data_IF_648202353105
#
_entry.id   IF_648202353105
#
_cell.length_a   1.000
_cell.length_b   1.000
_cell.length_c   1.000
_cell.angle_alpha   90.00
_cell.angle_beta   90.00
_cell.angle_gamma   90.00
#
_symmetry.space_group_name_H-M   'P 1'
#
loop_
_entity.id
_entity.type
_entity.pdbx_description
1 polymer ?
#
# COMPACT_ATOMS: atom_id res chain seq x y z
N UNK A 1 11.09 -8.40 -32.49
CA UNK A 1 10.90 -9.38 -32.19
C UNK A 1 9.86 -10.69 -32.06
N UNK A 2 9.69 -11.83 -32.34
CA UNK A 2 8.08 -12.07 -32.53
C UNK A 2 7.50 -12.08 -31.41
N UNK A 3 6.26 -12.41 -31.29
CA UNK A 3 5.14 -12.60 -29.97
C UNK A 3 5.73 -13.84 -29.06
N UNK A 4 6.19 -14.80 -29.47
CA UNK A 4 6.91 -15.95 -28.87
C UNK A 4 7.94 -15.81 -28.03
N UNK A 5 8.96 -14.65 -28.62
CA UNK A 5 9.95 -14.12 -27.84
C UNK A 5 9.78 -13.42 -27.03
N UNK A 6 8.68 -12.54 -27.61
CA UNK A 6 8.48 -11.55 -26.03
C UNK A 6 8.05 -12.23 -25.04
N UNK A 7 6.89 -13.00 -25.54
CA UNK A 7 6.65 -13.89 -23.76
C UNK A 7 7.35 -14.29 -23.29
N UNK A 8 8.47 -15.19 -24.14
CA UNK A 8 9.68 -15.92 -23.31
C UNK A 8 10.37 -15.50 -22.24
N UNK A 9 10.63 -13.61 -23.05
CA UNK A 9 11.54 -12.84 -22.29
C UNK A 9 10.77 -12.24 -21.07
N UNK A 10 9.22 -11.92 -21.08
CA UNK A 10 8.48 -11.64 -20.12
C UNK A 10 8.04 -12.42 -19.43
N UNK A 11 8.18 -13.69 -19.68
CA UNK A 11 7.86 -14.71 -18.77
C UNK A 11 9.16 -15.03 -17.79
N UNK A 12 10.32 -15.28 -18.26
CA UNK A 12 11.81 -14.75 -17.76
C UNK A 12 12.23 -13.66 -16.58
N UNK A 13 11.78 -12.57 -17.42
CA UNK A 13 11.60 -11.29 -16.35
C UNK A 13 10.69 -11.30 -14.93
N UNK A 14 9.51 -11.90 -15.29
CA UNK A 14 8.27 -12.27 -14.14
C UNK A 14 9.16 -12.97 -13.34
N UNK A 15 10.05 -13.82 -13.64
CA UNK A 15 10.86 -14.86 -12.79
C UNK A 15 12.53 -14.40 -11.50
N UNK A 16 12.48 -13.07 -12.36
CA UNK A 16 13.83 -12.22 -11.44
C UNK A 16 13.74 -12.26 -9.84
N UNK A 17 14.50 -12.54 -9.54
CA UNK A 17 14.33 -11.71 -7.98
C UNK A 17 13.81 -10.51 -7.14
N UNK A 18 14.12 -9.52 -8.30
CA UNK A 18 13.77 -8.13 -7.77
C UNK A 18 12.40 -7.96 -8.20
N UNK A 19 11.63 -8.80 -9.23
CA UNK A 19 10.46 -8.68 -9.58
C UNK A 19 9.58 -9.06 -8.77
N UNK A 20 10.17 -10.40 -8.58
CA UNK A 20 9.15 -10.79 -7.18
C UNK A 20 9.22 -10.16 -5.92
N UNK A 21 10.22 -9.45 -5.58
CA UNK A 21 10.53 -8.35 -4.21
C UNK A 21 9.39 -7.47 -3.94
N UNK A 22 9.90 -6.65 -6.09
CA UNK A 22 8.76 -5.41 -5.70
C UNK A 22 7.77 -6.15 -5.66
N UNK A 23 7.21 -7.22 -6.26
CA UNK A 23 5.51 -7.23 -6.32
C UNK A 23 4.89 -8.04 -4.88
N UNK A 24 5.65 -8.68 -3.82
CA UNK A 24 5.87 -8.57 -2.45
C UNK A 24 5.70 -7.33 -1.76
N UNK A 25 6.14 -6.38 -2.00
CA UNK A 25 6.36 -5.29 -1.42
C UNK A 25 5.07 -4.27 -1.77
N UNK A 26 5.12 -4.22 -2.84
CA UNK A 26 3.63 -3.52 -2.90
C UNK A 26 2.09 -4.52 -2.16
N UNK A 27 2.14 -5.55 -2.71
CA UNK A 27 1.12 -6.39 -1.79
C UNK A 27 1.03 -5.98 -0.66
N UNK A 28 2.14 -5.90 0.08
CA UNK A 28 2.26 -5.15 1.64
C UNK A 28 1.69 -3.78 1.53
N UNK A 29 2.24 -3.04 0.60
CA UNK A 29 1.73 -1.86 0.80
C UNK A 29 0.38 -1.79 1.06
N UNK A 30 -0.27 -2.32 -0.39
CA UNK A 30 -2.21 -2.53 -0.40
C UNK A 30 -2.76 -2.81 0.86
N UNK A 31 -2.00 -3.79 1.44
CA UNK A 31 -2.45 -4.66 2.73
C UNK A 31 -2.85 -3.75 3.18
N UNK A 32 -1.26 -2.72 3.59
CA UNK A 32 -1.58 -1.73 5.14
C UNK A 32 -2.46 -0.39 4.49
N UNK A 33 -2.71 0.06 3.55
CA UNK A 33 -3.34 0.87 2.75
C UNK A 33 -5.03 0.50 3.28
N UNK A 34 -5.55 -0.34 2.81
CA UNK A 34 -6.46 -1.16 3.01
C UNK A 34 -6.71 -1.61 4.99
N UNK A 35 -6.33 -2.06 5.27
CA UNK A 35 -6.10 -2.85 6.53
C UNK A 35 -6.62 -4.03 6.89
N UNK A 36 -6.13 -4.51 5.57
CA UNK A 36 -6.51 -6.29 5.48
C UNK A 36 -5.10 -7.00 5.89
N UNK A 37 -5.14 -7.88 6.06
CA UNK A 37 -4.14 -9.06 6.57
C UNK A 37 -2.74 -8.29 6.80
N UNK A 38 -3.02 -7.11 7.58
CA UNK A 38 -1.77 -6.55 8.31
C UNK A 38 -1.41 -7.73 9.56
N UNK A 39 -2.77 -8.06 10.47
CA UNK A 39 -2.21 -9.40 11.22
C UNK A 39 -1.25 -10.26 10.67
N UNK A 40 -0.89 -10.85 9.43
CA UNK A 40 0.03 -11.61 9.08
C UNK A 40 1.60 -10.69 9.04
N UNK A 41 1.32 -9.73 8.86
CA UNK A 41 3.04 -9.44 9.41
C UNK A 41 3.19 -8.85 10.59
N UNK A 42 2.23 -8.35 11.79
CA UNK A 42 2.83 -8.57 12.73
C UNK A 42 2.70 -9.57 13.41
N UNK A 43 2.10 -10.56 13.21
CA UNK A 43 1.85 -11.94 13.80
C UNK A 43 3.08 -12.39 13.79
N UNK A 44 4.43 -12.51 12.75
CA UNK A 44 5.13 -13.24 12.70
C UNK A 44 6.16 -13.03 13.88
N UNK A 45 5.91 -11.67 14.15
CA UNK A 45 7.02 -11.18 15.87
C UNK A 45 6.94 -11.84 16.87
N UNK A 46 5.50 -12.77 17.55
CA UNK A 46 5.18 -13.19 18.58
C UNK A 46 4.32 -14.23 18.47
N UNK A 47 5.29 -15.22 19.55
CA UNK A 47 4.59 -16.93 19.67
C UNK A 47 3.34 -16.94 19.63
N UNK A 48 3.15 -18.17 19.56
CA UNK A 48 1.49 -18.88 19.08
C UNK A 48 0.72 -18.48 20.71
N UNK A 49 1.19 -18.65 21.37
CA UNK A 49 1.06 -18.35 22.93
C UNK A 49 0.36 -17.30 23.54
N UNK A 50 1.11 -16.23 22.77
CA UNK A 50 0.87 -14.59 23.10
C UNK A 50 -0.51 -14.33 22.50
N UNK A 51 -1.08 -14.84 21.27
CA UNK A 51 -1.93 -14.48 20.69
C UNK A 51 -3.34 -15.13 21.94
N UNK A 52 -3.09 -16.25 22.39
CA UNK A 52 -3.93 -16.28 23.07
C UNK A 52 -4.44 -15.50 24.03
N UNK A 53 -3.44 -14.54 24.61
CA UNK A 53 -4.06 -13.97 25.61
C UNK A 53 -4.81 -12.65 25.91
N UNK A 54 -3.73 -12.03 24.18
CA UNK A 54 -4.29 -10.72 23.98
C UNK A 54 -4.70 -10.52 22.22
N UNK A 55 -5.52 -9.72 21.90
CA UNK A 55 -5.42 -9.48 20.56
C UNK A 55 -4.78 -8.48 19.93
N UNK A 56 -4.15 -8.76 18.66
CA UNK A 56 -3.20 -8.48 18.40
C UNK A 56 -3.87 -6.50 18.24
N UNK A 57 -3.03 -5.84 18.23
CA UNK A 57 -2.91 -4.36 18.16
C UNK A 57 -2.88 -3.71 16.73
N UNK A 58 -4.39 -2.72 15.95
CA UNK A 58 -3.98 -2.94 14.54
C UNK A 58 -4.62 -1.45 14.69
N UNK A 59 -3.81 -0.76 14.60
CA UNK A 59 -4.17 0.97 14.01
C UNK A 59 -3.57 0.95 12.70
N UNK A 60 -4.27 1.59 11.63
CA UNK A 60 -3.94 1.96 10.33
C UNK A 60 -3.79 3.09 10.48
N UNK A 61 -2.47 3.68 10.20
CA UNK A 61 -2.69 5.15 9.84
C UNK A 61 -1.71 5.14 8.24
N UNK A 62 -1.49 4.43 7.87
CA UNK A 62 -1.16 4.13 6.52
C UNK A 62 -1.87 4.93 5.12
N UNK A 63 -3.30 4.67 5.29
CA UNK A 63 -4.06 4.83 4.62
C UNK A 63 -4.66 6.35 4.66
N UNK A 64 -4.53 7.08 6.20
CA UNK A 64 -4.48 8.15 6.51
C UNK A 64 -3.56 9.21 5.53
N UNK A 65 -2.41 8.65 6.47
CA UNK A 65 -0.95 9.37 5.48
C UNK A 65 -1.16 9.66 4.39
N UNK A 66 -1.35 8.80 3.64
CA UNK A 66 -1.42 9.05 1.93
C UNK A 66 -2.55 9.18 1.44
N UNK A 67 -3.72 9.30 2.10
CA UNK A 67 -4.64 10.19 1.26
C UNK A 67 -4.46 11.92 2.11
N UNK A 68 -3.60 12.00 2.63
CA UNK A 68 -3.50 13.47 2.96
C UNK A 68 -2.00 14.08 2.32
N UNK A 69 -1.37 13.10 2.05
CA UNK A 69 0.28 13.64 1.16
C UNK A 69 -0.92 13.93 -0.63
N UNK A 70 -1.94 12.92 -0.90
CA UNK A 70 -2.69 13.15 -2.28
C UNK A 70 -3.47 14.28 -2.41
N UNK A 71 -3.21 15.50 -2.73
CA UNK A 71 -3.93 16.85 -2.55
C UNK A 71 -4.48 17.08 -4.24
N UNK A 72 -3.53 16.56 -4.60
CA UNK A 72 -4.14 17.99 -6.78
C UNK A 72 -5.36 17.48 -7.03
N UNK A 73 -5.92 16.06 -6.69
CA UNK A 73 -7.45 16.02 -7.29
C UNK A 73 -8.28 16.13 -6.07
N UNK A 74 -8.05 16.97 -4.87
CA UNK A 74 -8.73 17.20 -3.94
C UNK A 74 -10.45 17.86 -4.17
N UNK A 75 -10.21 19.11 -5.53
CA UNK A 75 -10.71 19.76 -5.86
C UNK A 75 -11.72 19.52 -6.99
N UNK A 76 -11.07 18.71 -7.43
CA UNK A 76 -11.17 18.11 -9.26
C UNK A 76 -10.49 19.19 -9.62
N UNK A 77 -10.05 18.84 -10.97
CA UNK A 77 -9.03 18.97 -12.20
C UNK A 77 -10.20 20.16 -12.36
N UNK A 78 -9.78 21.41 -13.24
CA UNK A 78 -10.21 22.38 -14.41
C UNK A 78 -10.05 22.36 -15.49
N UNK A 79 -10.17 22.09 -16.60
CA UNK A 79 -9.76 21.24 -17.99
C UNK A 79 -10.41 22.15 -18.57
N UNK A 80 -9.76 22.41 -19.68
CA UNK A 80 -10.72 23.63 -21.12
C UNK A 80 -10.81 22.51 -21.96
N UNK A 81 -12.02 22.15 -22.26
CA UNK A 81 -12.68 20.92 -23.56
C UNK A 81 -13.40 21.14 -23.61
N UNK A 82 -14.33 20.83 -25.18
CA UNK A 82 -15.46 20.26 -25.60
C UNK A 82 -16.40 19.66 -24.73
N UNK A 83 -17.55 19.45 -25.30
CA UNK A 83 -18.57 18.76 -24.59
C UNK A 83 -18.76 17.28 -24.69
N UNK A 84 -18.22 16.84 -25.96
CA UNK A 84 -17.98 15.51 -26.12
C UNK A 84 -16.81 14.71 -25.71
N UNK A 85 -16.00 15.69 -25.98
CA UNK A 85 -14.66 14.78 -24.61
C UNK A 85 -15.35 14.66 -23.26
N UNK A 86 -15.77 16.16 -22.80
CA UNK A 86 -16.17 15.88 -21.15
C UNK A 86 -17.37 15.07 -21.03
N UNK A 87 -18.48 13.71 -21.79
CA UNK A 87 -19.07 13.14 -21.93
C UNK A 87 -18.23 11.89 -21.70
N UNK A 88 -17.16 11.91 -22.79
CA UNK A 88 -16.11 10.65 -23.16
C UNK A 88 -15.64 10.66 -21.53
N UNK A 89 -14.88 11.47 -21.06
CA UNK A 89 -14.33 11.48 -19.60
C UNK A 89 -14.84 12.12 -18.66
N UNK A 90 -16.03 11.63 -18.19
CA UNK A 90 -17.46 11.89 -17.06
C UNK A 90 -16.33 11.44 -15.59
N UNK A 91 -16.11 10.04 -16.18
CA UNK A 91 -15.63 9.10 -14.79
C UNK A 91 -14.16 9.95 -14.24
N UNK A 92 -13.21 10.95 -15.30
CA UNK A 92 -11.74 11.21 -15.20
C UNK A 92 -11.28 11.57 -13.93
N UNK A 93 -12.54 12.83 -13.14
CA UNK A 93 -11.48 13.13 -11.72
C UNK A 93 -11.77 12.47 -10.54
N UNK A 94 -12.84 11.66 -10.59
CA UNK A 94 -13.12 10.08 -9.50
C UNK A 94 -11.96 9.59 -9.60
N UNK A 95 -11.39 9.10 -10.99
CA UNK A 95 -10.55 8.08 -10.83
C UNK A 95 -8.95 8.40 -10.81
N UNK A 96 -8.93 9.28 -11.13
CA UNK A 96 -7.32 10.70 -10.68
C UNK A 96 -7.48 10.28 -9.71
N UNK A 97 -8.08 11.52 -8.96
CA UNK A 97 -8.46 10.91 -7.30
C UNK A 97 -7.76 9.93 -6.53
N UNK A 98 -8.11 8.49 -7.36
CA UNK A 98 -7.42 7.69 -6.69
C UNK A 98 -6.23 6.84 -7.06
N UNK A 99 -5.83 6.93 -8.62
CA UNK A 99 -4.79 6.66 -9.35
C UNK A 99 -3.36 7.85 -8.58
N UNK A 100 -4.28 8.61 -8.06
CA UNK A 100 -2.59 10.10 -7.31
C UNK A 100 -2.46 9.21 -5.89
N UNK A 101 -3.39 8.33 -5.21
CA UNK A 101 -3.18 7.84 -3.70
C UNK A 101 -2.72 6.81 -3.88
N UNK A 102 -3.07 6.04 -5.27
CA UNK A 102 -2.02 4.63 -5.78
C UNK A 102 -0.77 4.80 -5.69
N UNK A 103 -0.70 5.92 -6.73
CA UNK A 103 0.49 6.43 -6.85
C UNK A 103 1.66 6.30 -6.12
N UNK A 104 1.38 7.57 -4.83
CA UNK A 104 1.50 8.12 -3.83
C UNK A 104 2.03 6.59 -2.94
N UNK A 105 1.08 5.66 -2.48
CA UNK A 105 1.16 4.33 -1.76
C UNK A 105 2.41 3.40 -2.46
N UNK A 106 2.34 3.21 -3.98
CA UNK A 106 3.20 2.15 -4.67
C UNK A 106 4.24 3.14 -5.37
N UNK A 107 4.42 4.21 -5.01
CA UNK A 107 5.79 4.51 -5.78
C UNK A 107 5.58 5.24 -7.40
N UNK A 108 5.28 4.18 -8.12
CA UNK A 108 5.21 3.78 -9.81
C UNK A 108 4.11 3.14 -9.67
N UNK A 109 2.50 3.64 -10.43
CA UNK A 109 1.59 2.31 -11.29
C UNK A 109 1.35 2.31 -12.67
N UNK A 110 0.77 1.98 -13.11
CA UNK A 110 0.27 1.76 -14.67
C UNK A 110 -1.18 1.97 -14.87
N UNK A 111 -1.89 2.96 -15.45
CA UNK A 111 -3.15 2.90 -15.76
C UNK A 111 -3.36 2.78 -16.89
N UNK A 112 -4.39 1.99 -17.01
CA UNK A 112 -5.11 1.22 -18.66
C UNK A 112 -6.15 2.24 -18.81
N UNK A 113 -5.86 2.93 -20.23
CA UNK A 113 -6.67 4.09 -20.53
C UNK A 113 -8.32 2.31 -21.17
N UNK A 114 -9.54 2.50 -21.13
CA UNK A 114 -10.39 1.60 -22.08
C UNK A 114 -11.33 2.69 -22.26
N UNK A 115 -11.78 1.88 -23.47
CA UNK A 115 -12.93 2.55 -24.03
C UNK A 115 -13.95 1.81 -24.08
N UNK A 116 -15.19 2.23 -23.48
CA UNK A 116 -16.46 1.43 -23.15
C UNK A 116 -17.63 2.26 -24.19
N UNK A 117 -18.05 1.21 -25.44
CA UNK A 117 -18.95 1.44 -26.17
C UNK A 117 -20.31 0.64 -25.50
N UNK A 118 -20.07 0.04 -24.94
CA UNK A 118 -21.27 -1.44 -24.44
C UNK A 118 -21.93 -0.45 -22.91
N UNK A 119 -21.61 0.97 -22.80
CA UNK A 119 -22.20 1.81 -21.78
C UNK A 119 -23.23 2.52 -22.52
N UNK A 120 -24.63 3.11 -22.20
CA UNK A 120 -25.69 3.68 -22.30
C UNK A 120 -24.89 5.39 -22.82
N UNK A 121 -24.44 5.56 -22.69
CA UNK A 121 -23.26 6.34 -23.56
C UNK A 121 -21.99 6.21 -23.43
N UNK A 122 -20.95 6.01 -24.62
CA UNK A 122 -20.30 5.88 -24.63
C UNK A 122 -18.70 6.84 -24.13
N UNK A 123 -17.84 6.17 -23.12
CA UNK A 123 -17.03 6.93 -21.93
C UNK A 123 -15.70 5.79 -21.78
N UNK A 124 -15.13 6.83 -21.25
CA UNK A 124 -13.46 6.16 -21.11
C UNK A 124 -13.57 5.64 -19.40
N UNK A 125 -12.75 4.67 -19.11
CA UNK A 125 -12.57 3.68 -17.72
C UNK A 125 -11.13 4.22 -17.62
N UNK A 126 -10.68 3.83 -16.15
CA UNK A 126 -9.09 4.18 -16.10
C UNK A 126 -8.81 3.07 -14.80
N UNK A 127 -8.43 1.97 -15.52
CA UNK A 127 -8.25 0.55 -14.55
C UNK A 127 -6.84 0.80 -14.36
N UNK A 128 -6.01 0.97 -12.99
CA UNK A 128 -4.93 1.23 -12.13
C UNK A 128 -4.37 -0.50 -12.05
N UNK A 129 -2.95 -0.53 -12.04
CA UNK A 129 -2.33 -1.72 -12.42
C UNK A 129 -1.77 -1.47 -11.38
N UNK A 130 -1.30 -2.01 -10.58
CA UNK A 130 -0.22 -2.25 -9.58
C UNK A 130 1.31 -3.27 -9.93
N UNK A 131 0.96 -3.98 -10.43
CA UNK A 131 1.55 -5.29 -10.37
C UNK A 131 2.09 -5.29 -11.98
N UNK A 132 3.52 -5.03 -12.48
CA UNK A 132 3.10 -4.49 -14.35
C UNK A 132 5.31 -5.22 -14.01
N UNK A 133 5.47 -5.69 -15.42
CA UNK A 133 6.40 -4.96 -15.64
C UNK A 133 6.33 -4.42 -17.02
N UNK A 134 7.68 -3.24 -16.95
CA UNK A 134 7.62 -2.49 -18.24
C UNK A 134 9.02 -2.93 -19.27
N UNK A 135 8.77 -2.75 -20.58
CA UNK A 135 9.78 -3.04 -21.55
C UNK A 135 9.69 -2.18 -21.97
N UNK A 136 11.53 -1.79 -22.21
CA UNK A 136 11.70 -0.38 -23.01
C UNK A 136 12.75 -1.12 -24.10
N UNK A 137 13.05 0.12 -24.75
CA UNK A 137 13.71 -0.15 -26.25
C UNK A 137 15.13 1.00 -25.34
N UNK A 138 16.31 0.44 -26.34
CA UNK A 138 17.62 0.47 -26.08
C UNK A 138 17.98 2.38 -26.34
N UNK A 139 17.02 3.06 -26.76
CA UNK A 139 17.14 3.79 -27.07
C UNK A 139 16.91 5.17 -26.15
N UNK A 140 15.30 4.23 -25.26
CA UNK A 140 14.74 5.20 -23.90
C UNK A 140 14.75 4.40 -22.90
N UNK A 141 15.44 4.58 -22.25
CA UNK A 141 14.98 3.21 -20.70
C UNK A 141 14.03 4.19 -19.75
N UNK A 142 13.78 5.11 -20.25
CA UNK A 142 11.99 5.81 -19.30
C UNK A 142 11.19 5.64 -19.77
N UNK A 143 10.64 5.54 -20.84
CA UNK A 143 9.54 5.08 -21.70
C UNK A 143 9.02 3.67 -22.31
N UNK A 144 8.62 3.22 -21.38
CA UNK A 144 7.95 1.62 -21.66
C UNK A 144 7.23 1.82 -22.90
N UNK A 145 8.18 0.92 -23.68
CA UNK A 145 7.37 0.31 -25.66
C UNK A 145 6.47 -0.34 -25.48
N UNK A 146 6.25 -1.15 -23.89
CA UNK A 146 5.35 -2.52 -23.87
C UNK A 146 5.29 -2.76 -22.20
N UNK A 147 4.19 -3.61 -22.04
CA UNK A 147 3.82 -3.76 -20.91
C UNK A 147 3.41 -4.98 -20.12
N UNK A 148 3.51 -5.18 -19.30
CA UNK A 148 2.94 -7.00 -18.83
C UNK A 148 2.64 -6.98 -17.66
N UNK A 149 1.83 -7.61 -17.27
CA UNK A 149 1.03 -8.03 -15.98
C UNK A 149 0.19 -9.25 -15.45
N UNK A 150 -0.51 -9.64 -14.72
CA UNK A 150 -0.76 -10.43 -14.37
C UNK A 150 -2.25 -10.29 -14.22
N UNK A 151 -2.99 -11.43 -15.00
CA UNK A 151 -4.29 -11.09 -14.86
C UNK A 151 -4.61 -12.48 -13.54
N UNK A 152 -5.33 -11.86 -12.69
CA UNK A 152 -6.01 -12.30 -11.57
C UNK A 152 -7.41 -12.58 -11.84
N UNK A 153 -7.98 -13.52 -12.33
CA UNK A 153 -9.15 -14.20 -12.52
C UNK A 153 -9.94 -15.02 -10.86
N UNK A 154 -10.80 -14.71 -11.01
CA UNK A 154 -11.53 -15.73 -9.85
C UNK A 154 -10.90 -15.72 -8.14
N UNK A 155 -10.04 -14.50 -7.99
CA UNK A 155 -9.18 -14.56 -6.77
C UNK A 155 -10.37 -14.30 -5.29
N UNK A 156 -11.52 -14.31 -5.74
CA UNK A 156 -12.69 -14.52 -4.52
C UNK A 156 -12.98 -16.10 -4.17
N UNK A 157 -12.54 -17.24 -5.04
CA UNK A 157 -13.04 -18.15 -4.83
C UNK A 157 -12.00 -18.90 -4.12
N UNK A 158 -12.53 -19.50 -3.22
CA UNK A 158 -11.54 -19.93 -2.17
C UNK A 158 -11.18 -22.21 -2.82
N UNK A 159 -12.02 -21.93 -3.82
CA UNK A 159 -12.00 -23.42 -4.81
C UNK A 159 -11.38 -23.20 -5.94
N UNK A 160 -11.25 -21.86 -6.12
CA UNK A 160 -9.92 -21.57 -7.64
C UNK A 160 -8.76 -21.75 -7.44
N UNK A 161 -8.67 -22.61 -8.24
CA UNK A 161 -6.49 -23.15 -8.32
C UNK A 161 -6.05 -21.78 -9.44
N UNK A 162 -6.97 -20.82 -9.45
CA UNK A 162 -6.10 -19.53 -10.65
C UNK A 162 -4.91 -19.96 -11.17
N UNK A 163 -5.17 -20.47 -12.09
CA UNK A 163 -3.41 -20.00 -13.55
C UNK A 163 -3.77 -19.04 -13.63
N UNK A 164 -1.95 -18.48 -12.74
CA UNK A 164 -2.03 -17.45 -13.43
C UNK A 164 -1.74 -17.13 -14.91
N UNK A 165 -2.65 -16.06 -15.44
CA UNK A 165 -2.30 -15.65 -16.45
C UNK A 165 -1.93 -14.37 -17.12
N UNK A 166 -1.29 -13.36 -18.14
CA UNK A 166 -0.59 -12.29 -18.46
C UNK A 166 -1.41 -11.78 -19.45
N UNK A 167 -1.53 -10.69 -19.53
CA UNK A 167 -1.54 -9.52 -20.53
C UNK A 167 -0.13 -8.68 -20.56
N UNK A 168 -0.02 -8.90 -22.13
CA UNK A 168 0.99 -7.88 -22.86
C UNK A 168 0.43 -6.66 -23.81
N UNK A 169 0.58 -5.58 -23.53
CA UNK A 169 0.07 -4.66 -24.59
C UNK A 169 1.78 -4.21 -25.05
N UNK A 170 1.68 -3.71 -26.61
CA UNK A 170 2.30 -2.89 -26.73
C UNK A 170 1.34 -1.37 -27.62
N UNK A 171 2.03 -0.83 -28.32
CA UNK A 171 1.19 -0.11 -29.29
C UNK A 171 0.58 -0.64 -30.44
N UNK A 172 0.54 -1.45 -31.04
CA UNK A 172 0.03 -2.30 -31.94
C UNK A 172 -1.04 -3.91 -31.76
N UNK A 173 -0.36 -4.22 -30.54
CA UNK A 173 -0.62 -5.85 -30.56
C UNK A 173 -0.82 -6.14 -28.74
N UNK A 174 -2.39 -6.85 -28.62
CA UNK A 174 -2.73 -7.36 -27.10
C UNK A 174 -2.27 -8.47 -27.87
N UNK A 175 -1.98 -9.50 -26.38
CA UNK A 175 -1.38 -11.13 -26.23
C UNK A 175 -1.65 -11.53 -25.22
N UNK A 176 -3.01 -12.24 -24.81
CA UNK A 176 -3.10 -12.89 -23.33
C UNK A 176 -2.87 -14.43 -23.39
N UNK A 177 -2.00 -14.66 -22.51
CA UNK A 177 -1.31 -16.00 -22.28
C UNK A 177 -0.77 -16.54 -20.90
N UNK A 178 -0.90 -17.94 -20.38
CA UNK A 178 -0.95 -18.51 -19.75
C UNK A 178 0.49 -17.95 -18.96
N UNK A 179 1.18 -19.14 -17.70
CA UNK A 179 2.59 -19.37 -17.22
C UNK A 179 3.51 -20.14 -18.55
N UNK A 180 2.50 -20.94 -18.60
CA UNK A 180 3.55 -21.48 -19.44
C UNK A 180 4.28 -21.03 -21.77
N UNK A 181 3.54 -19.85 -21.08
CA UNK A 181 3.84 -19.36 -22.45
C UNK A 181 2.74 -19.70 -23.80
N UNK A 182 1.87 -20.24 -23.13
CA UNK A 182 0.66 -20.59 -24.14
C UNK A 182 -0.54 -19.06 -24.61
N UNK A 183 -0.60 -19.07 -25.72
CA UNK A 183 -1.15 -17.87 -26.59
C UNK A 183 -2.65 -18.02 -26.22
N UNK A 184 -3.72 -17.62 -25.42
CA UNK A 184 -4.75 -17.75 -25.14
C UNK A 184 -5.90 -16.91 -26.13
N UNK A 185 -5.12 -15.45 -26.64
CA UNK A 185 -6.23 -14.22 -27.05
C UNK A 185 -4.89 -13.57 -27.81
N UNK A 186 -4.67 -13.34 -28.96
CA UNK A 186 -4.33 -11.91 -29.37
C UNK A 186 -4.97 -11.64 -30.57
N UNK A 187 -4.43 -10.24 -30.31
CA UNK A 187 -4.80 -9.16 -31.58
C UNK A 187 -4.38 -7.50 -31.87
N UNK A 188 -4.34 -7.15 -32.79
CA UNK A 188 -4.26 -6.06 -33.05
C UNK A 188 -5.21 -4.95 -32.66
N UNK A 189 -4.81 -4.17 -31.68
CA UNK A 189 -5.78 -2.90 -31.73
C UNK A 189 -5.87 -1.66 -32.00
N UNK A 190 -4.80 -1.24 -32.78
CA UNK A 190 -4.77 -0.36 -33.73
C UNK A 190 -4.56 1.24 -33.70
N UNK A 191 -4.32 0.71 -32.22
CA UNK A 191 -3.95 2.57 -31.46
C UNK A 191 -3.22 3.21 -31.69
N UNK A 192 -1.92 2.61 -32.32
CA UNK A 192 -0.88 3.79 -32.55
C UNK A 192 -0.12 3.67 -31.22
N UNK A 193 -0.77 3.31 -30.40
CA UNK A 193 -0.35 3.76 -28.45
C UNK A 193 -0.20 3.15 -27.76
N UNK A 194 0.88 2.77 -26.63
CA UNK A 194 0.27 1.89 -25.77
C UNK A 194 -0.54 2.49 -25.07
N UNK A 195 -1.80 1.80 -24.45
CA UNK A 195 -3.11 2.31 -23.80
C UNK A 195 -3.26 2.31 -22.45
N UNK A 196 -2.20 3.10 -22.10
CA UNK A 196 -1.78 3.31 -20.45
C UNK A 196 -0.78 4.38 -20.50
N UNK A 197 -1.38 5.01 -19.13
CA UNK A 197 -0.18 6.14 -18.59
C UNK A 197 0.18 5.21 -17.57
N UNK A 198 1.82 5.40 -17.35
CA UNK A 198 2.64 5.44 -16.35
C UNK A 198 2.77 6.99 -15.49
N UNK A 199 2.46 6.91 -13.89
CA UNK A 199 2.49 7.61 -12.77
C UNK A 199 3.42 7.35 -12.21
N UNK A 200 4.59 8.48 -11.62
CA UNK A 200 5.67 8.13 -10.73
C UNK A 200 5.07 9.40 -9.68
N UNK A 201 5.35 8.58 -8.59
CA UNK A 201 5.21 9.59 -6.85
C UNK A 201 6.33 10.61 -7.50
N UNK A 202 7.65 10.95 -7.83
CA UNK A 202 8.48 11.94 -8.14
C UNK A 202 8.94 11.52 -9.41
N UNK A 203 10.04 12.41 -10.10
CA UNK A 203 10.63 12.55 -11.36
C UNK A 203 11.75 11.55 -11.34
N UNK A 204 11.73 10.40 -12.07
CA UNK A 204 12.55 9.92 -12.61
C UNK A 204 14.31 10.29 -12.28
N UNK A 205 15.40 9.52 -11.81
CA UNK A 205 16.55 10.06 -11.52
C UNK A 205 17.12 8.97 -12.38
N UNK A 206 17.11 7.85 -11.64
CA UNK A 206 18.07 6.60 -12.28
C UNK A 206 17.37 5.31 -12.81
N UNK A 207 16.12 4.69 -12.23
CA UNK A 207 14.97 3.74 -12.14
C UNK A 207 13.60 4.44 -12.53
N UNK A 208 13.13 3.37 -13.38
CA UNK A 208 11.63 3.35 -13.86
C UNK A 208 10.92 3.30 -12.44
N UNK A 209 10.98 2.43 -11.89
CA UNK A 209 10.18 1.96 -10.69
C UNK A 209 11.07 2.94 -9.37
N UNK A 210 10.05 4.00 -9.14
CA UNK A 210 10.27 4.85 -7.60
C UNK A 210 9.40 3.71 -6.76
N UNK A 211 10.04 4.45 -5.15
CA UNK A 211 9.75 3.20 -4.24
C UNK A 211 8.72 4.19 -3.28
N UNK A 212 8.05 3.18 -3.11
CA UNK A 212 6.20 3.29 -2.37
C UNK A 212 6.60 4.38 -1.16
N UNK A 213 5.30 4.10 -0.42
CA UNK A 213 5.20 4.52 0.48
C UNK A 213 5.47 3.49 2.21
N UNK A 214 7.30 2.47 1.39
CA UNK A 214 7.18 1.52 2.39
C UNK A 214 7.94 2.27 3.82
N UNK A 215 8.69 3.41 3.94
CA UNK A 215 8.65 4.16 5.38
C UNK A 215 7.50 4.10 5.99
N UNK A 216 6.48 4.82 5.57
CA UNK A 216 5.07 4.74 6.36
C UNK A 216 4.22 3.33 6.89
N UNK A 217 4.63 2.44 5.78
CA UNK A 217 4.15 1.41 5.98
C UNK A 217 4.96 0.68 6.73
N UNK A 218 6.10 0.64 7.30
CA UNK A 218 7.30 -0.10 8.01
C UNK A 218 7.28 1.06 9.66
N UNK A 219 6.98 1.82 9.67
CA UNK A 219 6.40 2.52 10.68
C UNK A 219 5.30 1.98 11.24
N UNK A 220 4.22 1.84 10.30
CA UNK A 220 2.70 1.31 11.00
C UNK A 220 3.23 0.03 10.99
N UNK A 221 3.78 -0.66 11.18
CA UNK A 221 3.95 -1.98 11.22
C UNK A 221 4.79 -1.93 12.55
N UNK A 222 5.68 -0.96 13.26
CA UNK A 222 6.60 -0.86 13.87
C UNK A 222 5.56 -0.20 14.83
N UNK A 223 4.76 0.19 15.15
CA UNK A 223 4.05 0.76 16.14
C UNK A 223 2.87 0.30 16.35
N UNK A 224 2.23 -0.98 15.50
CA UNK A 224 1.57 -1.88 16.19
C UNK A 224 2.11 -3.12 17.07
N UNK A 225 3.55 -3.68 16.37
CA UNK A 225 4.42 -4.26 17.25
C UNK A 225 4.51 -3.70 18.68
N UNK A 226 4.72 -2.81 18.99
CA UNK A 226 5.04 -2.11 20.20
C UNK A 226 3.82 -1.89 21.32
N UNK A 227 2.84 -1.54 20.18
CA UNK A 227 1.54 -1.54 21.25
C UNK A 227 0.88 -2.78 21.75
N UNK A 228 1.28 -3.95 20.75
CA UNK A 228 0.71 -5.20 21.21
C UNK A 228 2.14 -5.94 22.24
N UNK A 229 3.19 -5.25 22.63
CA UNK A 229 3.82 -5.83 23.42
C UNK A 229 3.69 -5.03 24.59
N UNK A 230 2.94 -3.40 24.28
CA UNK A 230 3.03 -2.69 25.93
C UNK A 230 1.20 -3.39 26.65
N UNK A 231 0.41 -3.97 25.53
CA UNK A 231 -0.39 -4.39 26.33
C UNK A 231 -0.10 -5.99 26.97
N UNK A 232 0.56 -6.76 26.38
CA UNK A 232 0.96 -8.00 26.84
C UNK A 232 2.07 -7.61 28.32
N UNK A 233 2.76 -5.98 28.24
CA UNK A 233 3.39 -5.79 29.42
C UNK A 233 2.50 -4.89 30.75
N UNK A 234 1.33 -4.42 29.88
CA UNK A 234 0.63 -3.83 31.16
C UNK A 234 -0.65 -5.13 31.75
N UNK A 235 -0.76 -5.86 30.99
CA UNK A 235 -1.26 -7.44 31.60
C UNK A 235 -0.18 -7.68 32.69
N UNK A 236 0.62 -8.07 32.27
CA UNK A 236 1.91 -8.91 33.13
C UNK A 236 1.99 -8.06 34.47
N UNK A 237 1.97 -6.32 34.27
CA UNK A 237 2.02 -5.44 35.09
C UNK A 237 0.43 -5.41 36.65
N UNK A 238 0.12 -5.39 35.75
CA UNK A 238 -1.80 -5.30 36.50
C UNK A 238 -2.06 -6.83 37.38
N UNK A 239 -1.50 -7.84 36.66
CA UNK A 239 -1.97 -9.44 37.53
C UNK A 239 -0.35 -9.71 38.37
N UNK A 240 0.24 -9.37 37.56
CA UNK A 240 1.80 -9.91 38.07
C UNK A 240 2.25 -11.35 37.65
N UNK A 241 3.23 -12.19 37.93
CA UNK A 241 3.47 -13.26 37.81
C UNK A 241 3.52 -14.17 39.02
N UNK A 242 2.12 -14.91 39.22
CA UNK A 242 2.69 -15.56 40.94
C UNK A 242 3.56 -16.90 40.71
N UNK A 243 4.30 -17.11 42.18
CA UNK A 243 5.44 -18.16 41.95
C UNK A 243 5.18 -18.12 43.81
N UNK A 244 5.59 -19.61 43.29
CA UNK A 244 5.49 -20.57 44.66
C UNK A 244 7.08 -21.14 44.91
N UNK A 245 7.78 -20.96 46.33
CA UNK A 245 8.95 -21.62 46.70
C UNK A 245 8.61 -22.52 47.76
N UNK A 246 9.39 -23.23 47.95
CA UNK A 246 9.30 -24.54 49.32
C UNK A 246 8.27 -25.78 48.89
N UNK A 247 7.95 -26.10 47.55
CA UNK A 247 7.04 -27.19 47.38
C UNK A 247 7.91 -28.62 47.58
N UNK A 248 8.20 -28.80 48.76
CA UNK A 248 8.49 -30.09 49.07
C UNK A 248 7.63 -31.41 48.35
N UNK A 249 7.86 -31.97 46.99
CA UNK A 249 6.93 -33.03 46.76
C UNK A 249 5.98 -33.09 45.62
N UNK A 250 5.89 -33.79 45.33
CA UNK A 250 4.53 -34.34 43.91
C UNK A 250 2.99 -33.63 44.03
N UNK A 251 3.09 -32.16 44.39
CA UNK A 251 1.51 -31.73 44.51
C UNK A 251 1.82 -30.55 43.26
N UNK A 252 1.86 -30.90 41.86
CA UNK A 252 1.48 -30.10 40.95
C UNK A 252 0.24 -29.33 41.07
N UNK A 253 0.32 -27.67 41.81
CA UNK A 253 -0.61 -26.99 42.17
C UNK A 253 -1.42 -26.86 41.08
N UNK A 254 -3.12 -26.74 41.18
CA UNK A 254 -4.08 -26.34 40.29
C UNK A 254 -3.80 -24.96 40.28
N UNK A 255 -4.65 -24.50 38.76
CA UNK A 255 -4.69 -23.12 38.81
C UNK A 255 -5.13 -22.16 39.61
N UNK A 256 -4.23 -20.97 39.92
CA UNK A 256 -4.20 -20.05 41.00
C UNK A 256 -5.74 -19.06 39.67
N UNK A 257 -6.89 -19.19 40.52
CA UNK A 257 -7.72 -18.19 39.99
C UNK A 257 -8.06 -16.80 40.91
N UNK A 258 -9.22 -16.16 40.64
CA UNK A 258 -9.73 -14.82 41.39
C UNK A 258 -10.73 -15.65 42.41
N UNK A 259 -10.90 -16.94 42.22
CA UNK A 259 -11.93 -17.11 42.84
C UNK A 259 -11.44 -18.68 43.83
N UNK A 260 -10.21 -18.81 43.95
CA UNK A 260 -9.44 -20.05 44.25
C UNK A 260 -8.69 -19.50 45.36
N UNK A 261 -9.48 -20.39 46.60
CA UNK A 261 -8.55 -20.31 47.87
C UNK A 261 -7.07 -21.13 47.49
N UNK A 262 -5.96 -20.37 47.62
CA UNK A 262 -4.49 -21.31 47.66
C UNK A 262 -4.20 -21.96 48.95
N UNK A 263 -4.56 -22.65 49.03
CA UNK A 263 -4.45 -24.16 50.45
C UNK A 263 -2.33 -24.02 50.20
N UNK A 264 -1.41 -23.41 51.50
CA UNK A 264 0.31 -23.81 50.77
C UNK A 264 0.71 -24.85 51.55
N UNK A 265 1.53 -25.91 51.67
CA UNK A 265 1.90 -26.50 52.49
C UNK A 265 2.70 -25.58 53.81
N UNK A 266 2.96 -26.12 54.91
CA UNK A 266 3.93 -25.56 55.57
C UNK A 266 5.63 -25.60 54.95
N UNK A 267 6.08 -23.92 55.35
CA UNK A 267 7.14 -23.83 54.60
C UNK A 267 7.36 -23.07 53.36
N UNK A 268 6.05 -23.71 52.34
CA UNK A 268 5.99 -23.15 50.95
C UNK A 268 5.81 -21.19 51.45
N UNK A 269 5.93 -20.74 50.62
CA UNK A 269 5.72 -19.27 50.16
C UNK A 269 5.33 -18.57 49.04
N UNK A 270 4.08 -17.87 48.73
CA UNK A 270 3.36 -17.49 47.65
C UNK A 270 3.76 -16.42 47.04
N UNK A 271 4.50 -15.38 46.34
CA UNK A 271 4.13 -14.18 45.69
C UNK A 271 4.16 -13.70 44.16
N UNK A 272 3.89 -12.53 44.32
CA UNK A 272 3.80 -12.16 43.09
C UNK A 272 4.80 -11.30 42.53
N UNK A 273 5.24 -11.19 41.27
CA UNK A 273 6.27 -10.41 40.89
C UNK A 273 5.72 -10.18 39.63
N UNK A 274 5.73 -8.14 39.92
CA UNK A 274 5.25 -7.41 38.83
C UNK A 274 6.39 -6.87 38.01
N UNK A 275 6.29 -6.75 36.79
CA UNK A 275 7.58 -6.27 36.05
C UNK A 275 7.19 -4.63 36.22
N UNK A 276 8.28 -3.82 36.39
CA UNK A 276 8.64 -2.53 36.53
C UNK A 276 8.98 -1.77 35.11
N UNK A 277 8.07 -1.69 34.19
CA UNK A 277 7.97 -1.03 33.13
C UNK A 277 7.57 0.63 32.51
N UNK A 278 8.30 1.33 32.04
CA UNK A 278 8.05 2.57 31.97
C UNK A 278 7.18 2.89 30.71
N UNK A 279 5.77 2.22 31.06
CA UNK A 279 4.87 2.62 30.31
C UNK A 279 4.62 3.97 29.37
N UNK A 280 4.90 5.44 29.94
CA UNK A 280 4.75 6.38 29.08
C UNK A 280 6.08 6.52 28.49
N UNK A 281 7.35 6.26 28.67
CA UNK A 281 8.29 6.26 27.75
C UNK A 281 8.11 5.59 26.80
N UNK A 282 7.32 4.56 26.60
CA UNK A 282 6.76 3.39 25.46
C UNK A 282 5.80 3.76 24.84
N UNK A 283 4.98 4.88 25.33
CA UNK A 283 4.21 5.75 24.58
C UNK A 283 4.80 6.99 23.88
N UNK A 284 5.51 7.91 24.79
CA UNK A 284 6.76 8.89 23.85
C UNK A 284 6.84 8.49 22.66
N UNK A 285 7.98 7.29 23.57
CA UNK A 285 8.50 6.71 22.14
C UNK A 285 7.62 6.38 20.47
N UNK A 286 6.59 5.88 20.66
CA UNK A 286 5.41 5.51 19.82
C UNK A 286 5.17 7.17 19.40
N UNK A 287 4.36 7.90 19.96
CA UNK A 287 4.29 9.46 19.20
C UNK A 287 5.81 9.88 18.80
N UNK A 288 6.63 9.85 19.07
CA UNK A 288 7.87 10.33 18.39
C UNK A 288 8.08 9.52 17.17
N UNK A 289 8.10 7.93 16.99
CA UNK A 289 8.36 7.67 15.78
C UNK A 289 7.20 7.89 14.72
N UNK A 290 5.35 8.20 15.59
CA UNK A 290 4.75 8.99 14.18
C UNK A 290 5.16 10.18 13.61
N UNK A 291 5.19 10.86 14.70
CA UNK A 291 5.57 12.49 14.59
C UNK A 291 6.75 12.68 13.63
N UNK A 292 7.72 11.91 13.46
CA UNK A 292 9.36 11.60 12.64
C UNK A 292 8.46 11.24 11.40
N UNK A 293 8.19 10.43 11.05
CA UNK A 293 7.61 9.77 9.86
C UNK A 293 6.41 11.02 9.04
N UNK A 294 5.58 11.60 10.10
CA UNK A 294 5.10 12.83 10.03
C UNK A 294 5.62 14.45 8.99
N UNK A 295 6.79 14.38 9.91
CA UNK A 295 7.92 15.73 9.67
C UNK A 295 8.79 15.12 8.31
N UNK A 296 9.02 13.88 7.78
CA UNK A 296 9.85 13.35 6.85
C UNK A 296 8.73 13.70 5.46
N UNK A 297 7.53 13.27 5.78
CA UNK A 297 6.41 13.08 4.41
C UNK A 297 5.93 15.02 4.92
N UNK A 298 5.85 15.84 5.23
CA UNK A 298 5.85 17.41 5.73
C UNK A 298 4.28 17.10 5.90
N UNK A 299 4.05 16.36 6.81
CA UNK A 299 2.90 16.64 7.47
C UNK A 299 2.71 16.33 9.08
N UNK A 300 1.64 16.83 9.33
CA UNK A 300 1.69 17.11 11.05
C UNK A 300 0.72 16.64 11.89
N UNK A 301 0.91 15.92 12.54
CA UNK A 301 0.07 15.23 13.55
C UNK A 301 -0.17 15.59 14.51
N UNK A 302 -1.09 15.82 15.55
CA UNK A 302 -1.55 16.29 16.58
C UNK A 302 -2.09 15.63 17.56
N UNK A 303 -1.59 15.19 19.04
CA UNK A 303 -1.63 13.84 19.46
C UNK A 303 -2.78 14.54 20.50
N UNK A 304 -3.93 14.64 20.94
CA UNK A 304 -5.16 14.57 21.81
C UNK A 304 -4.94 15.02 23.30
N UNK A 305 -3.63 14.40 23.69
CA UNK A 305 -2.72 14.86 25.24
C UNK A 305 -2.45 15.71 25.23
N UNK A 306 -1.57 15.89 24.34
CA UNK A 306 -0.67 17.70 24.19
C UNK A 306 -1.29 18.21 24.95
N UNK A 307 -1.09 18.57 25.98
CA UNK A 307 -2.06 19.86 26.31
C UNK A 307 -1.08 21.20 26.70
N UNK A 308 -0.34 20.94 25.17
CA UNK A 308 0.63 21.95 24.77
C UNK A 308 0.05 23.39 24.33
N UNK A 309 0.18 24.32 24.44
CA UNK A 309 0.14 25.83 23.81
C UNK A 309 -0.34 25.46 22.16
N UNK A 310 -1.35 25.66 21.43
CA UNK A 310 -1.74 25.76 20.09
C UNK A 310 -0.50 26.51 19.48
N UNK A 311 -0.32 25.81 18.44
CA UNK A 311 0.77 26.22 17.87
C UNK A 311 0.58 27.58 17.44
N UNK A 312 1.68 28.97 17.38
CA UNK A 312 1.21 30.28 17.07
C UNK A 312 0.81 30.50 15.44
N UNK A 313 -0.21 31.36 15.24
CA UNK A 313 -0.18 31.19 13.78
C UNK A 313 0.73 31.31 12.48
N UNK A 314 1.80 32.07 13.02
CA UNK A 314 3.40 31.69 12.43
C UNK A 314 3.72 30.60 12.33
N UNK A 315 4.11 29.52 13.26
CA UNK A 315 4.21 28.45 13.36
C UNK A 315 3.13 27.27 12.33
N UNK A 316 1.84 27.74 11.95
CA UNK A 316 1.24 26.78 11.42
C UNK A 316 1.64 27.72 9.63
N UNK A 317 1.86 28.86 9.63
CA UNK A 317 2.11 28.84 8.81
C UNK A 317 3.25 28.73 7.62
N UNK A 318 4.82 28.69 8.72
CA UNK A 318 6.04 27.73 7.48
C UNK A 318 5.09 26.61 7.92
N UNK A 319 4.67 25.68 8.07
CA UNK A 319 4.41 24.79 7.86
C UNK A 319 3.53 24.43 6.51
N UNK A 320 2.38 25.19 6.88
CA UNK A 320 1.82 25.04 5.40
C UNK A 320 2.57 25.72 4.29
N UNK A 321 3.69 26.46 4.32
CA UNK A 321 4.87 27.08 2.98
C UNK A 321 4.84 25.88 2.90
N UNK A 322 6.08 24.94 3.36
CA UNK A 322 6.65 23.51 3.03
C UNK A 322 5.08 22.83 2.41
N UNK A 323 4.70 22.60 2.75
CA UNK A 323 3.02 21.96 2.10
C UNK A 323 2.85 22.55 1.23
N UNK A 324 3.09 23.80 0.43
CA UNK A 324 2.72 24.34 -0.47
C UNK A 324 3.61 24.36 -1.50
N UNK A 325 4.68 24.41 -1.27
CA UNK A 325 5.85 24.04 -1.82
C UNK A 325 5.85 22.56 -2.94
N UNK A 326 5.69 21.58 -2.11
CA UNK A 326 5.38 20.37 -2.43
C UNK A 326 4.58 20.31 -3.31
N UNK A 327 3.16 20.80 -3.15
CA UNK A 327 1.81 20.82 -3.66
C UNK A 327 2.35 21.34 -5.17
N UNK A 328 3.21 22.37 -5.27
CA UNK A 328 3.20 22.83 -6.81
C UNK A 328 4.42 22.37 -7.52
N UNK A 329 5.14 21.37 -7.03
CA UNK A 329 6.26 20.54 -7.53
C UNK A 329 5.41 19.15 -7.86
N UNK A 330 4.73 18.64 -7.36
CA UNK A 330 3.79 17.88 -7.55
C UNK A 330 2.56 18.32 -8.78
N UNK A 331 2.02 19.47 -8.82
CA UNK A 331 1.21 20.12 -9.47
C UNK A 331 1.78 19.94 -11.13
N UNK A 332 2.63 20.61 -11.45
CA UNK A 332 3.50 20.16 -12.73
C UNK A 332 3.89 18.51 -13.12
N UNK A 333 4.41 17.67 -12.24
CA UNK A 333 4.23 16.37 -12.75
C UNK A 333 2.63 16.20 -13.02
N UNK A 334 1.53 16.08 -12.18
CA UNK A 334 0.49 15.58 -12.88
C UNK A 334 0.05 16.62 -13.51
N UNK A 335 0.38 17.81 -14.24
CA UNK A 335 0.12 18.58 -15.55
C UNK A 335 0.58 17.86 -16.89
N UNK A 336 2.15 17.23 -16.49
CA UNK A 336 2.46 16.39 -17.61
C UNK A 336 1.48 15.44 -17.72
N UNK A 337 1.11 14.48 -16.76
CA UNK A 337 0.34 13.20 -16.90
C UNK A 337 -0.91 13.29 -17.67
N UNK A 338 -1.41 14.64 -17.43
CA UNK A 338 -2.79 15.19 -17.87
C UNK A 338 -2.51 15.02 -19.57
N UNK A 339 -1.80 15.72 -19.78
CA UNK A 339 -1.03 15.91 -20.97
C UNK A 339 -0.94 14.37 -22.16
N UNK A 340 -0.28 13.80 -21.09
CA UNK A 340 -0.08 12.38 -21.91
C UNK A 340 -1.31 11.52 -21.73
N UNK A 341 -2.42 11.27 -20.32
CA UNK A 341 -3.34 11.08 -20.73
C UNK A 341 -4.60 11.22 -21.66
N UNK A 342 -4.03 13.03 -21.98
CA UNK A 342 -5.23 13.56 -23.21
C UNK A 342 -4.69 12.56 -24.43
N UNK A 343 -3.40 12.91 -24.82
CA UNK A 343 -2.87 12.09 -26.02
C UNK A 343 -2.91 10.79 -26.19
N UNK A 344 -2.84 9.19 -25.37
CA UNK A 344 -3.40 8.22 -25.29
C UNK A 344 -5.46 8.43 -25.28
N UNK A 345 -6.34 9.31 -24.68
CA UNK A 345 -7.13 9.17 -24.94
C UNK A 345 -7.78 9.56 -26.18
N UNK A 346 -7.36 10.37 -26.59
CA UNK A 346 -7.37 11.27 -27.98
C UNK A 346 -7.25 10.26 -29.64
N UNK A 347 -6.14 9.23 -29.51
CA UNK A 347 -5.91 8.04 -30.32
C UNK A 347 -6.55 7.19 -30.02
N UNK A 348 -7.38 6.79 -28.84
CA UNK A 348 -8.31 5.49 -28.61
C UNK A 348 -9.84 6.31 -29.50
N UNK A 349 -9.33 7.59 -28.79
CA UNK A 349 -11.15 7.76 -29.47
C UNK A 349 -11.30 7.96 -30.77
N UNK A 350 -10.29 8.20 -31.92
CA UNK A 350 -10.15 8.52 -33.10
C UNK A 350 -9.86 6.95 -33.77
N UNK A 351 -9.84 5.84 -33.35
CA UNK A 351 -9.60 4.49 -33.84
C UNK A 351 -11.16 4.22 -33.77
N UNK A 352 -11.69 4.36 -32.21
CA UNK A 352 -13.47 4.24 -32.33
C UNK A 352 -14.37 4.76 -33.28
N UNK A 353 -14.23 6.14 -33.38
CA UNK A 353 -14.68 6.80 -34.05
C UNK A 353 -15.16 6.51 -35.99
#
# INVERSE_FOLDING_TARGET
MTVEQIIQESIKEAKLQKEKARRIEIRKLLDYYTGTETEKYISSYFSADAFREIPLYNANFTRRFVNKMSRIYTVGASRNMDEQYSILTRKKDARMKHIERMTRLCGTIATQVIYRDDAVTPCFDYRPIYYFSAHFDESNPFTPSAITYPILFGADDPSYTAKLQYAYWDSQIYVHYDEEGNIMEEYEHGYGVIPFLFTHKEELIDSFFVEGATDIASCNEQVNITMTELQLGLRFQMFGQPFITGLNGDKAMERAGSDTILDLPEGANFGIVSPSGNIESVIENVKFQIDLIAQNNHLYVQFAQDGGETPSGIALKIKDLERFEDYQDDLELWRMYEHELYYIEREIAAYNQ
#
